data_IF_662529403604
#
_entry.id   IF_662529403604
#
_cell.length_a   1.000
_cell.length_b   1.000
_cell.length_c   1.000
_cell.angle_alpha   90.00
_cell.angle_beta   90.00
_cell.angle_gamma   90.00
#
_symmetry.space_group_name_H-M   'P 1'
#
loop_
_entity.id
_entity.type
_entity.pdbx_description
1 polymer ?
#
# COMPACT_ATOMS: atom_id res chain seq x y z
N UNK A 1 -2.88 -9.16 -13.26
CA UNK A 1 -2.96 -8.16 -12.20
C UNK A 1 -3.06 -9.48 -11.11
N UNK A 2 -2.15 -9.27 -10.38
CA UNK A 2 -2.23 -10.09 -8.68
C UNK A 2 -3.23 -10.08 -8.09
N UNK A 3 -3.76 -11.15 -7.71
CA UNK A 3 -4.61 -11.49 -6.89
C UNK A 3 -4.25 -11.26 -5.70
N UNK A 4 -5.05 -9.56 -4.93
CA UNK A 4 -4.77 -9.17 -3.35
C UNK A 4 -5.54 -10.24 -2.71
N UNK A 5 -5.01 -10.46 -1.50
CA UNK A 5 -5.88 -11.17 -0.58
C UNK A 5 -6.75 -10.08 0.57
N UNK A 6 -7.82 -10.02 1.09
CA UNK A 6 -8.13 -9.12 1.98
C UNK A 6 -7.39 -8.53 3.30
N UNK A 7 -6.51 -9.86 3.54
CA UNK A 7 -5.61 -9.58 4.28
C UNK A 7 -4.31 -8.68 4.03
N UNK A 8 -4.04 -9.08 2.70
CA UNK A 8 -2.77 -8.17 1.81
C UNK A 8 -3.23 -6.55 1.66
N UNK A 9 -4.30 -6.52 1.44
CA UNK A 9 -5.77 -5.39 1.47
C UNK A 9 -5.01 -4.65 2.57
N UNK A 10 -5.42 -5.16 3.44
CA UNK A 10 -5.81 -4.87 4.95
C UNK A 10 -4.32 -4.16 5.72
N UNK A 11 -3.20 -5.39 5.30
CA UNK A 11 -1.75 -4.43 5.70
C UNK A 11 -1.75 -3.31 5.04
N UNK A 12 -2.08 -3.11 4.19
CA UNK A 12 -1.54 -1.97 2.76
C UNK A 12 -2.61 -1.08 3.35
N UNK A 13 -3.61 -0.77 3.75
CA UNK A 13 -3.99 0.33 4.55
C UNK A 13 -3.50 0.58 5.81
N UNK A 14 -3.57 -0.08 6.44
CA UNK A 14 -3.01 -0.07 7.75
C UNK A 14 -1.41 0.22 7.93
N UNK A 15 -0.33 -0.16 6.86
CA UNK A 15 0.55 0.68 7.32
C UNK A 15 1.14 2.10 6.73
N UNK A 16 -0.17 1.90 5.51
CA UNK A 16 -0.26 3.56 5.23
C UNK A 16 -0.69 4.52 5.90
N UNK A 17 -1.76 4.11 6.99
CA UNK A 17 -1.98 4.78 7.83
C UNK A 17 -1.25 5.31 8.85
N UNK A 18 -0.66 4.31 9.67
CA UNK A 18 0.72 4.52 10.20
C UNK A 18 1.59 5.27 9.70
N UNK A 19 2.23 4.81 8.53
CA UNK A 19 3.23 5.31 7.98
C UNK A 19 3.28 7.14 7.14
N UNK A 20 2.03 7.19 6.85
CA UNK A 20 1.44 8.50 6.77
C UNK A 20 1.50 9.16 8.09
N UNK A 21 1.21 9.31 8.91
CA UNK A 21 1.52 9.79 10.05
C UNK A 21 2.72 10.14 10.05
N UNK A 22 3.59 9.00 10.11
CA UNK A 22 5.63 9.55 9.91
C UNK A 22 5.61 10.47 9.17
N UNK A 23 4.89 10.14 7.46
CA UNK A 23 5.64 10.56 6.25
C UNK A 23 5.54 12.00 6.48
N UNK A 24 4.76 12.87 7.18
CA UNK A 24 4.50 13.94 7.23
C UNK A 24 5.80 14.66 7.53
N UNK A 25 6.80 13.96 8.38
CA UNK A 25 7.60 14.87 8.42
C UNK A 25 8.70 14.10 8.10
N UNK A 26 8.82 12.80 6.94
CA UNK A 26 10.08 12.22 6.48
C UNK A 26 10.64 12.59 4.35
N UNK A 27 9.65 13.52 4.10
CA UNK A 27 10.04 14.20 3.31
C UNK A 27 9.98 13.02 1.62
N UNK A 28 10.21 13.30 0.42
CA UNK A 28 9.79 13.41 -1.31
C UNK A 28 10.28 11.69 -1.28
N UNK A 29 10.36 11.01 -0.65
CA UNK A 29 11.17 9.19 -0.61
C UNK A 29 10.28 8.39 -0.73
N UNK A 30 8.96 9.06 -1.78
CA UNK A 30 7.81 7.74 -1.78
C UNK A 30 7.99 6.20 -2.51
N UNK A 31 8.78 6.07 -3.05
CA UNK A 31 9.66 4.62 -3.77
C UNK A 31 10.02 4.05 -2.96
N UNK A 32 10.79 4.32 -1.63
CA UNK A 32 11.23 3.72 -0.71
C UNK A 32 10.27 3.33 0.57
N UNK A 33 8.93 4.54 1.05
CA UNK A 33 8.16 3.98 1.23
C UNK A 33 7.24 2.66 0.57
N UNK A 34 6.95 2.83 -0.55
CA UNK A 34 5.80 1.51 -1.11
C UNK A 34 7.32 0.25 -0.95
N UNK A 35 8.44 0.64 -1.58
CA UNK A 35 9.00 -0.29 -1.00
C UNK A 35 9.10 -1.35 0.36
N UNK A 36 9.24 -0.44 1.66
CA UNK A 36 8.77 -1.41 2.48
C UNK A 36 7.79 -1.21 3.18
N UNK A 37 6.12 -0.77 2.39
CA UNK A 37 5.57 -1.69 2.72
C UNK A 37 5.19 -3.52 1.69
N UNK A 38 5.43 -3.41 0.54
CA UNK A 38 5.56 -4.28 -0.25
C UNK A 38 6.29 -5.50 0.78
N UNK A 39 7.81 -5.29 0.86
CA UNK A 39 8.41 -5.91 1.97
C UNK A 39 7.73 -7.04 3.17
N UNK A 40 7.06 -5.77 4.11
CA UNK A 40 6.54 -6.76 4.81
C UNK A 40 4.78 -7.43 4.47
N UNK A 41 4.63 -6.83 3.90
CA UNK A 41 3.52 -7.41 2.95
C UNK A 41 4.46 -9.03 2.62
N UNK A 42 4.92 -9.04 1.66
CA UNK A 42 5.77 -10.32 1.60
C UNK A 42 6.16 -10.90 2.52
N UNK A 43 6.94 -10.46 3.54
CA UNK A 43 7.55 -11.28 4.85
C UNK A 43 5.99 -12.00 5.51
N UNK A 44 4.80 -11.54 5.65
CA UNK A 44 4.03 -11.84 6.67
C UNK A 44 3.08 -13.23 5.81
N UNK A 45 3.14 -12.32 4.05
CA UNK A 45 2.18 -13.61 3.15
C UNK A 45 3.02 -14.32 2.33
N UNK A 46 4.33 -14.49 2.11
CA UNK A 46 5.10 -14.76 0.96
C UNK A 46 4.69 -14.58 0.03
N UNK A 47 4.33 -13.51 -0.02
CA UNK A 47 4.19 -13.05 -1.85
C UNK A 47 5.72 -11.85 -2.38
N UNK A 48 5.35 -11.70 -3.18
CA UNK A 48 6.56 -11.28 -4.27
C UNK A 48 5.96 -9.86 -4.77
N UNK A 49 5.45 -8.82 -3.93
CA UNK A 49 5.01 -7.47 -4.64
C UNK A 49 6.06 -6.74 -4.69
N UNK A 50 6.02 -6.01 -5.46
CA UNK A 50 6.99 -4.31 -5.13
C UNK A 50 6.26 -3.17 -4.84
N UNK A 51 7.05 -2.01 -4.40
CA UNK A 51 6.41 -0.88 -4.29
C UNK A 51 5.72 -0.75 -5.19
N UNK A 52 5.70 -0.11 -6.28
CA UNK A 52 5.04 0.17 -7.93
C UNK A 52 3.36 -0.71 -7.65
N UNK A 53 3.68 -1.69 -7.37
CA UNK A 53 2.40 -2.74 -7.29
C UNK A 53 1.39 -2.12 -6.21
N UNK A 54 2.19 -2.01 -5.24
CA UNK A 54 1.87 -1.55 -3.49
C UNK A 54 1.06 -0.05 -4.17
N UNK A 55 1.57 0.96 -4.28
CA UNK A 55 0.79 2.17 -4.92
C UNK A 55 -0.15 2.05 -6.25
N UNK A 56 0.01 1.20 -7.14
CA UNK A 56 -0.80 0.93 -8.06
C UNK A 56 -1.81 0.58 -7.20
N UNK A 57 -2.45 -0.34 -6.48
CA UNK A 57 -3.19 -1.34 -5.92
C UNK A 57 -3.74 0.11 -5.04
N UNK A 58 -3.11 0.18 -3.68
CA UNK A 58 -3.45 1.73 -3.03
C UNK A 58 -4.47 2.95 -4.20
N UNK A 59 -3.71 3.22 -5.24
CA UNK A 59 -4.35 4.27 -5.50
C UNK A 59 -5.71 3.45 -6.10
N UNK A 60 -5.97 2.62 -6.71
CA UNK A 60 -7.06 2.01 -7.62
C UNK A 60 -8.54 2.21 -6.19
N UNK A 61 -7.03 1.53 -4.31
CA UNK A 61 -8.26 1.57 -3.61
C UNK A 61 -9.53 2.70 -3.63
N UNK A 62 -8.46 4.06 -3.64
CA UNK A 62 -8.98 5.36 -3.13
C UNK A 62 -9.71 5.75 -4.27
N UNK A 63 -9.19 5.12 -5.81
CA UNK A 63 -10.42 5.74 -7.11
C UNK A 63 -11.86 4.83 -6.28
N UNK A 64 -11.20 3.62 -6.55
CA UNK A 64 -13.06 2.87 -6.47
C UNK A 64 -13.60 3.58 -4.88
N UNK A 65 -12.98 3.96 -4.35
CA UNK A 65 -13.87 4.46 -2.39
C UNK A 65 -14.68 5.57 -3.35
N UNK A 66 -14.00 6.36 -3.71
CA UNK A 66 -14.33 7.82 -3.93
C UNK A 66 -15.14 8.35 -5.34
N UNK A 67 -15.34 6.72 -6.27
CA UNK A 67 -16.31 6.89 -7.38
C UNK A 67 -17.82 6.23 -6.78
N UNK A 68 -17.72 5.60 -5.74
CA UNK A 68 -18.46 5.40 -4.83
C UNK A 68 -19.84 5.95 -4.23
N UNK A 69 -19.01 7.80 -4.24
CA UNK A 69 -19.76 8.73 -3.38
C UNK A 69 -20.21 9.90 -4.45
N UNK A 70 -20.58 9.76 -6.14
CA UNK A 70 -21.16 10.21 -7.03
C UNK A 70 -22.42 9.71 -7.40
#
# INVERSE_FOLDING_TARGET
MAEWTDLEIRILIDEHRIKNNEFHNLGRNWERFWGTIADKINQENGTSFNGHQCKEKFSNLVRDYNVNYV
#
